data_IF_088806962485
#
_entry.id   IF_088806962485
#
_cell.length_a   1.000
_cell.length_b   1.000
_cell.length_c   1.000
_cell.angle_alpha   90.00
_cell.angle_beta   90.00
_cell.angle_gamma   90.00
#
_symmetry.space_group_name_H-M   'P 1'
#
loop_
_entity.id
_entity.type
_entity.pdbx_description
1 polymer ?
#
# COMPACT_ATOMS: atom_id res chain seq x y z
N UNK A 1 -64.80 8.92 2.88
CA UNK A 1 -63.93 7.75 2.64
C UNK A 1 -62.70 8.08 1.50
N UNK A 2 -61.54 8.55 1.96
CA UNK A 2 -60.61 8.90 1.77
C UNK A 2 -59.21 8.18 1.63
N UNK A 3 -58.78 7.21 0.58
CA UNK A 3 -57.82 6.08 0.47
C UNK A 3 -56.76 6.61 0.82
N UNK A 4 -56.11 5.02 1.99
CA UNK A 4 -55.42 5.75 3.51
C UNK A 4 -53.91 5.05 2.24
N UNK A 5 -53.32 5.07 1.24
CA UNK A 5 -52.41 4.92 0.46
C UNK A 5 -51.67 5.48 -0.18
N UNK A 6 -51.45 6.95 0.07
CA UNK A 6 -51.01 7.88 -0.51
C UNK A 6 -49.94 8.73 0.54
N UNK A 7 -49.06 8.37 1.61
CA UNK A 7 -48.16 8.73 2.06
C UNK A 7 -46.76 8.60 1.31
N UNK A 8 -46.64 9.54 0.32
CA UNK A 8 -45.25 9.72 -0.61
C UNK A 8 -44.36 9.26 0.42
N UNK A 9 -42.92 8.86 0.11
CA UNK A 9 -41.85 9.25 0.45
C UNK A 9 -41.34 10.85 0.51
N UNK A 10 -41.52 11.18 1.88
CA UNK A 10 -40.49 12.51 2.13
C UNK A 10 -39.53 12.04 1.52
N UNK A 11 -38.99 12.81 0.69
CA UNK A 11 -37.36 13.13 0.27
C UNK A 11 -36.72 13.77 1.63
N UNK A 12 -36.34 13.92 2.67
CA UNK A 12 -35.60 14.46 3.62
C UNK A 12 -35.10 15.81 2.42
N UNK A 13 -35.45 16.67 2.74
CA UNK A 13 -34.53 18.05 2.13
C UNK A 13 -33.18 18.40 2.84
N UNK A 14 -31.97 17.62 2.22
CA UNK A 14 -31.10 17.71 2.45
C UNK A 14 -30.65 18.90 2.77
N UNK A 15 -30.40 19.47 4.04
CA UNK A 15 -30.01 20.68 4.77
C UNK A 15 -28.77 21.24 3.86
N UNK A 16 -28.47 22.43 3.26
CA UNK A 16 -26.77 22.59 2.20
C UNK A 16 -26.73 23.75 3.17
N UNK A 17 -25.28 23.12 3.31
CA UNK A 17 -24.21 24.44 3.98
C UNK A 17 -23.19 25.04 3.45
N UNK A 18 -23.33 25.98 3.81
CA UNK A 18 -21.56 27.08 3.08
C UNK A 18 -20.72 26.57 4.12
N UNK A 19 -19.27 27.09 3.20
CA UNK A 19 -18.28 26.43 3.50
C UNK A 19 -17.99 27.79 4.02
N UNK A 20 -18.18 28.69 4.40
CA UNK A 20 -18.35 30.12 4.73
C UNK A 20 -17.93 30.12 6.19
N UNK A 21 -18.97 29.43 6.55
CA UNK A 21 -19.44 28.76 8.33
C UNK A 21 -17.87 28.37 8.91
N UNK A 22 -18.28 27.12 8.15
CA UNK A 22 -16.35 26.58 8.66
C UNK A 22 -15.03 27.09 8.58
N UNK A 23 -15.17 28.01 7.55
CA UNK A 23 -13.89 28.92 7.61
C UNK A 23 -13.67 29.79 8.50
N UNK A 24 -15.05 30.37 8.93
CA UNK A 24 -15.64 31.34 9.97
C UNK A 24 -14.81 30.87 11.30
N UNK A 25 -15.09 29.74 11.26
CA UNK A 25 -14.86 28.62 12.58
C UNK A 25 -13.50 28.24 12.61
N UNK A 26 -12.93 28.06 11.73
CA UNK A 26 -11.23 27.79 11.43
C UNK A 26 -10.00 29.42 11.50
N UNK A 27 -10.85 30.38 10.88
CA UNK A 27 -10.31 31.43 11.15
C UNK A 27 -10.26 31.77 13.02
N UNK A 28 -11.22 31.61 13.86
CA UNK A 28 -11.33 31.82 15.11
C UNK A 28 -10.43 30.90 15.66
N UNK A 29 -10.19 29.50 15.07
CA UNK A 29 -9.11 28.56 15.69
C UNK A 29 -7.35 29.16 15.18
N UNK A 30 -6.81 28.82 15.71
CA UNK A 30 -5.34 28.69 15.43
C UNK A 30 -4.73 28.11 13.83
N UNK A 31 -6.01 27.97 13.19
CA UNK A 31 -5.77 26.35 11.99
C UNK A 31 -5.79 27.30 10.73
N UNK A 32 -4.70 27.64 9.76
CA UNK A 32 -4.58 27.96 8.05
C UNK A 32 -5.68 26.93 7.36
N UNK A 33 -5.99 27.14 6.34
CA UNK A 33 -6.30 26.06 5.34
C UNK A 33 -5.47 26.74 4.01
N UNK A 34 -5.10 25.62 3.83
CA UNK A 34 -3.81 25.16 2.70
C UNK A 34 -4.46 24.63 1.41
N UNK A 35 -6.01 24.10 1.57
CA UNK A 35 -6.13 23.65 0.13
C UNK A 35 -7.53 23.01 0.71
N UNK A 36 -8.19 23.16 -0.68
CA UNK A 36 -9.92 22.79 0.00
C UNK A 36 -9.86 21.80 -1.50
N UNK A 37 -10.35 20.65 -1.29
CA UNK A 37 -10.98 19.51 -2.42
C UNK A 37 -12.12 19.45 -2.66
N UNK A 38 -12.60 19.31 -3.61
CA UNK A 38 -14.11 19.52 -4.21
C UNK A 38 -14.85 18.40 -5.02
N UNK A 39 -15.27 17.74 -4.86
CA UNK A 39 -15.94 17.26 -5.78
C UNK A 39 -17.20 17.07 -6.07
N UNK A 40 -17.96 17.29 -7.52
CA UNK A 40 -19.26 17.38 -8.09
C UNK A 40 -20.02 18.87 -7.19
N UNK A 41 -19.05 20.07 -6.84
CA UNK A 41 -19.60 21.12 -6.00
C UNK A 41 -19.77 20.79 -4.95
N UNK A 42 -19.19 19.89 -4.25
CA UNK A 42 -19.30 19.61 -2.83
C UNK A 42 -17.94 19.63 -2.46
N UNK A 43 -17.45 20.59 -0.93
CA UNK A 43 -16.49 20.24 -0.57
C UNK A 43 -16.32 18.89 0.15
N UNK A 44 -15.10 18.30 -0.43
CA UNK A 44 -15.04 16.76 0.16
C UNK A 44 -13.43 16.93 1.52
N UNK A 45 -12.64 17.48 0.93
CA UNK A 45 -11.18 17.54 1.63
C UNK A 45 -11.09 18.82 1.66
N UNK A 46 -10.71 19.48 3.37
CA UNK A 46 -9.97 20.49 3.57
C UNK A 46 -8.48 19.99 3.59
N UNK A 47 -7.37 20.92 3.42
CA UNK A 47 -5.59 20.28 3.86
C UNK A 47 -5.75 21.81 4.77
N UNK A 48 -5.20 21.19 6.34
CA UNK A 48 -5.34 22.16 7.39
C UNK A 48 -4.32 22.24 7.95
N UNK A 49 -3.39 23.22 8.37
CA UNK A 49 -2.50 23.14 9.18
C UNK A 49 -2.88 24.14 10.52
N UNK A 50 -1.91 22.94 11.68
CA UNK A 50 -2.22 23.95 12.97
C UNK A 50 -0.75 25.14 12.99
N UNK A 51 -1.10 26.11 12.97
CA UNK A 51 -0.35 27.14 13.10
C UNK A 51 0.57 27.13 14.00
N UNK A 52 0.43 26.61 15.16
CA UNK A 52 1.33 26.29 16.08
C UNK A 52 2.36 25.63 16.34
N UNK A 53 2.05 24.42 15.41
CA UNK A 53 3.18 23.36 15.41
C UNK A 53 3.12 22.86 14.11
N UNK A 54 2.96 23.62 13.07
CA UNK A 54 2.74 23.01 11.63
C UNK A 54 2.15 21.48 11.35
N UNK A 55 2.06 21.12 12.18
CA UNK A 55 0.74 19.84 12.00
C UNK A 55 0.18 20.06 10.78
N UNK A 56 0.16 19.56 9.52
CA UNK A 56 -1.02 19.10 8.29
C UNK A 56 -1.43 18.07 8.74
N UNK A 57 -3.01 18.62 8.35
CA UNK A 57 -3.79 17.26 8.10
C UNK A 57 -4.71 17.25 7.22
N UNK A 58 -5.05 16.38 7.15
CA UNK A 58 -6.91 16.60 6.00
C UNK A 58 -7.95 16.53 6.86
N UNK A 59 -8.91 17.46 6.90
CA UNK A 59 -10.32 17.51 7.11
C UNK A 59 -11.32 17.05 5.91
N UNK A 60 -11.68 15.39 6.69
CA UNK A 60 -12.94 14.87 5.72
C UNK A 60 -14.39 15.42 6.01
N UNK A 61 -14.59 15.81 4.91
CA UNK A 61 -16.16 16.52 5.41
C UNK A 61 -17.51 15.13 4.80
N UNK A 62 -17.91 14.56 5.44
CA UNK A 62 -19.02 13.38 5.16
C UNK A 62 -19.88 14.44 4.08
N UNK A 63 -20.62 13.48 3.27
CA UNK A 63 -21.35 13.48 2.09
C UNK A 63 -22.32 13.99 3.39
N UNK A 64 -23.50 13.90 4.31
CA UNK A 64 -24.23 14.31 5.01
C UNK A 64 -24.46 15.18 5.43
N UNK A 65 -23.33 16.06 5.08
CA UNK A 65 -23.27 17.81 5.72
C UNK A 65 -23.72 18.52 4.48
N UNK A 66 -23.62 18.03 3.29
CA UNK A 66 -24.07 18.64 1.99
C UNK A 66 -23.24 20.19 2.22
N UNK A 67 -21.98 20.33 1.75
CA UNK A 67 -21.40 21.26 2.25
C UNK A 67 -20.67 22.21 1.01
N UNK A 68 -21.12 23.01 0.48
CA UNK A 68 -20.83 23.58 -0.80
C UNK A 68 -19.21 24.59 -1.11
N UNK A 69 -19.02 24.73 -1.90
CA UNK A 69 -18.12 25.41 -2.25
C UNK A 69 -18.89 26.88 -2.74
N UNK A 70 -18.34 28.20 -2.18
CA UNK A 70 -19.23 29.78 -2.13
C UNK A 70 -17.93 30.57 -2.63
N UNK A 71 -18.34 31.87 -2.79
CA UNK A 71 -17.77 33.14 -2.85
C UNK A 71 -15.96 33.40 -1.74
N UNK A 72 -16.12 32.70 -1.15
CA UNK A 72 -15.52 32.84 0.05
C UNK A 72 -14.27 32.24 -0.24
N UNK A 73 -14.31 31.22 -0.89
CA UNK A 73 -13.65 30.32 -1.62
C UNK A 73 -12.00 30.79 -2.55
N UNK A 74 -12.23 31.72 -2.81
CA UNK A 74 -11.60 32.22 -3.72
C UNK A 74 -10.05 33.09 -3.46
N UNK A 75 -9.84 32.71 -2.33
CA UNK A 75 -8.16 33.33 -1.75
C UNK A 75 -7.33 32.18 -1.37
N UNK A 76 -8.16 31.06 -1.74
CA UNK A 76 -7.56 29.40 -0.94
C UNK A 76 -7.20 28.79 -2.59
N UNK A 77 -5.99 27.89 -2.19
CA UNK A 77 -5.82 26.52 -3.10
C UNK A 77 -7.09 25.89 -3.14
N UNK A 78 -7.35 25.54 -4.83
CA UNK A 78 -8.55 24.88 -4.86
C UNK A 78 -8.29 23.78 -5.92
N UNK A 79 -8.89 22.35 -5.89
CA UNK A 79 -8.36 21.43 -6.39
C UNK A 79 -9.97 20.64 -6.55
N UNK A 80 -10.35 20.55 -7.58
CA UNK A 80 -11.40 19.62 -8.23
C UNK A 80 -11.03 18.10 -8.33
N UNK A 81 -11.71 16.97 -7.60
CA UNK A 81 -11.30 15.76 -7.33
C UNK A 81 -12.15 15.36 -9.05
N UNK A 82 -11.81 14.20 -9.41
CA UNK A 82 -12.42 13.59 -10.18
C UNK A 82 -11.94 11.95 -9.75
N UNK A 83 -12.68 10.96 -10.34
CA UNK A 83 -12.65 8.99 -10.34
C UNK A 83 -12.49 9.15 -11.37
N UNK A 84 -11.11 8.55 -11.85
CA UNK A 84 -10.96 8.16 -13.38
C UNK A 84 -12.32 6.67 -13.47
N UNK A 85 -13.12 7.15 -14.78
CA UNK A 85 -14.01 5.74 -14.67
C UNK A 85 -13.23 5.23 -15.80
N UNK A 86 -13.38 4.08 -15.69
CA UNK A 86 -12.42 2.88 -16.86
C UNK A 86 -12.68 2.98 -17.87
N UNK A 87 -11.85 4.68 -18.90
CA UNK A 87 -12.20 3.95 -19.96
C UNK A 87 -11.41 3.43 -20.96
N UNK A 88 -11.96 2.64 -21.49
CA UNK A 88 -11.66 1.24 -21.89
C UNK A 88 -11.20 1.28 -23.26
N UNK A 89 -11.16 2.84 -23.84
CA UNK A 89 -10.22 3.28 -25.03
C UNK A 89 -9.76 4.55 -25.30
N UNK A 90 -8.00 4.42 -25.22
CA UNK A 90 -6.98 5.23 -26.07
C UNK A 90 -6.66 6.34 -24.97
N UNK A 91 -5.50 6.22 -24.90
CA UNK A 91 -4.40 7.03 -24.89
C UNK A 91 -2.83 5.78 -23.88
N UNK A 92 -2.13 5.60 -25.15
CA UNK A 92 -1.84 4.43 -24.45
C UNK A 92 -0.08 4.36 -24.03
N UNK A 93 0.29 5.69 -23.57
CA UNK A 93 2.03 6.05 -22.96
C UNK A 93 1.67 6.81 -21.98
N UNK A 94 1.46 7.94 -21.67
CA UNK A 94 1.75 8.69 -20.37
C UNK A 94 0.46 8.33 -19.03
N UNK A 95 -0.84 8.39 -19.94
CA UNK A 95 -2.19 7.46 -18.63
C UNK A 95 -1.25 6.18 -18.04
N UNK A 96 -0.53 5.37 -19.26
CA UNK A 96 0.06 3.97 -18.43
C UNK A 96 0.65 4.01 -16.94
N UNK A 97 1.35 5.28 -17.35
CA UNK A 97 2.89 5.25 -16.20
C UNK A 97 2.28 5.96 -15.21
N UNK A 98 1.49 7.03 -14.92
CA UNK A 98 0.15 7.19 -14.14
C UNK A 98 -0.69 6.61 -13.29
N UNK A 99 -1.12 5.88 -13.95
CA UNK A 99 -2.26 4.56 -13.53
C UNK A 99 -1.00 3.84 -12.76
N UNK A 100 -0.15 3.36 -13.24
CA UNK A 100 0.60 1.87 -13.34
C UNK A 100 1.36 3.08 -11.11
N UNK A 101 1.81 4.03 -11.22
CA UNK A 101 2.26 4.70 -9.84
C UNK A 101 1.11 4.96 -9.01
N UNK A 102 -0.22 4.98 -9.48
CA UNK A 102 -1.61 5.10 -8.47
C UNK A 102 -1.58 4.07 -7.98
N UNK A 103 -2.11 2.64 -8.90
CA UNK A 103 -2.02 1.46 -8.93
C UNK A 103 -0.97 0.90 -7.52
N UNK A 104 0.60 1.25 -7.67
CA UNK A 104 1.28 0.71 -6.85
C UNK A 104 1.18 1.98 -5.48
N UNK A 105 0.15 3.26 -5.31
CA UNK A 105 0.44 3.74 -4.08
C UNK A 105 -0.85 3.15 -3.94
N UNK A 106 -2.04 2.94 -4.30
CA UNK A 106 -3.09 2.06 -3.88
C UNK A 106 -2.81 0.46 -3.03
N UNK A 107 -2.00 -0.04 -3.51
CA UNK A 107 -1.42 -1.51 -2.71
C UNK A 107 -0.27 -1.26 -1.59
N UNK A 108 -0.08 -0.03 -1.77
CA UNK A 108 1.03 -0.11 -0.50
C UNK A 108 -0.16 0.71 0.50
N UNK A 109 -1.18 1.82 0.26
CA UNK A 109 -2.27 2.13 1.03
C UNK A 109 -2.85 0.77 1.74
N UNK A 110 -3.13 0.14 1.10
CA UNK A 110 -4.29 -1.36 1.23
C UNK A 110 -2.92 -2.04 2.07
N UNK A 111 -1.87 -2.16 1.92
CA UNK A 111 -1.46 -2.63 3.68
C UNK A 111 -1.18 -1.92 4.92
N UNK A 112 -1.76 -0.41 4.91
CA UNK A 112 -1.89 0.68 6.06
C UNK A 112 -2.84 0.39 6.64
N UNK A 113 -4.14 0.19 5.68
CA UNK A 113 -5.79 -0.27 6.26
C UNK A 113 -6.03 -1.13 8.22
N UNK A 114 -4.71 -2.33 7.89
CA UNK A 114 -4.46 -3.14 9.20
C UNK A 114 -4.48 -2.48 9.84
N UNK A 115 -3.40 -1.37 10.04
CA UNK A 115 -2.57 -0.51 10.89
C UNK A 115 -4.11 -0.07 11.67
N UNK A 116 -4.98 1.12 10.52
CA UNK A 116 -5.19 2.26 11.16
C UNK A 116 -6.85 2.49 11.09
N UNK A 117 -6.98 0.57 10.79
CA UNK A 117 -8.33 -0.05 10.68
C UNK A 117 -9.63 1.14 11.67
N UNK A 118 -9.09 0.58 13.19
CA UNK A 118 -9.66 0.65 14.34
C UNK A 118 -9.53 2.12 14.87
N UNK A 119 -8.46 2.82 14.14
CA UNK A 119 -7.68 4.37 14.55
C UNK A 119 -9.20 5.57 14.56
N UNK A 120 -9.11 6.78 14.84
CA UNK A 120 -9.55 7.82 14.66
C UNK A 120 -9.38 8.68 13.41
N UNK A 121 -7.68 8.56 13.30
CA UNK A 121 -7.10 8.61 11.70
C UNK A 121 -7.06 8.16 11.01
N UNK A 122 -7.04 8.21 9.79
CA UNK A 122 -6.86 7.64 8.59
C UNK A 122 -5.62 8.49 7.99
N UNK A 123 -5.54 7.38 6.88
CA UNK A 123 -4.14 7.99 5.82
C UNK A 123 -4.81 8.59 4.26
N UNK A 124 -3.82 9.66 4.31
CA UNK A 124 -3.66 9.74 2.65
C UNK A 124 -2.45 10.19 2.08
N UNK A 125 -2.43 9.89 1.14
CA UNK A 125 -1.28 10.34 0.29
C UNK A 125 -1.62 11.30 -0.72
N UNK A 126 -1.09 12.17 -0.72
CA UNK A 126 -1.24 13.71 -1.94
C UNK A 126 -0.06 13.92 -2.75
N UNK A 127 -0.39 13.59 -3.82
CA UNK A 127 1.06 13.70 -5.20
C UNK A 127 0.18 15.12 -5.94
N UNK A 128 1.77 15.21 -6.92
CA UNK A 128 0.35 16.62 -7.50
C UNK A 128 -0.39 16.61 -8.68
N UNK A 129 -1.04 15.35 -8.96
CA UNK A 129 -1.66 14.90 -9.95
C UNK A 129 -2.74 14.28 -9.44
N UNK A 130 -3.23 13.33 -8.57
CA UNK A 130 -3.95 12.64 -7.68
C UNK A 130 -3.63 12.62 -5.72
N UNK A 131 -4.61 12.15 -5.27
CA UNK A 131 -4.38 11.51 -3.97
C UNK A 131 -5.25 10.22 -3.66
N UNK A 132 -4.53 9.08 -3.13
CA UNK A 132 -4.98 8.28 -2.74
C UNK A 132 -5.28 8.02 -0.93
N UNK A 133 -6.45 7.49 -0.26
CA UNK A 133 -6.96 7.84 0.91
C UNK A 133 -7.88 6.83 1.32
N UNK A 134 -7.22 6.01 2.33
CA UNK A 134 -8.27 5.51 3.44
C UNK A 134 -9.53 5.97 3.90
N UNK A 135 -10.53 5.40 3.48
CA UNK A 135 -12.27 6.23 3.74
C UNK A 135 -12.33 5.64 5.23
N UNK A 136 -13.28 6.01 5.64
CA UNK A 136 -14.20 5.88 7.03
C UNK A 136 -14.66 4.33 6.86
N UNK A 137 -14.87 3.94 5.66
CA UNK A 137 -14.94 2.63 5.92
C UNK A 137 -13.55 1.67 5.46
N UNK A 138 -12.64 1.94 5.85
CA UNK A 138 -11.30 1.08 5.83
C UNK A 138 -10.81 0.61 3.98
N UNK A 139 -11.68 2.02 3.02
CA UNK A 139 -11.32 1.09 1.73
C UNK A 139 -11.09 2.26 1.08
N UNK A 140 -9.77 1.74 0.36
CA UNK A 140 -8.61 2.49 -0.32
C UNK A 140 -9.08 3.31 -1.60
N UNK A 141 -9.45 4.52 -1.69
CA UNK A 141 -9.78 5.59 -3.09
C UNK A 141 -9.14 6.02 -3.66
N UNK A 142 -8.74 6.16 -4.72
CA UNK A 142 -8.22 7.16 -5.87
C UNK A 142 -9.06 8.26 -6.20
N UNK A 143 -8.51 9.74 -6.33
CA UNK A 143 -8.99 10.59 -6.94
C UNK A 143 -7.69 11.42 -7.51
N UNK A 144 -8.00 11.95 -8.44
CA UNK A 144 -7.32 12.71 -9.74
C UNK A 144 -8.14 14.14 -9.52
N UNK A 145 -6.68 14.96 -9.68
CA UNK A 145 -6.60 16.24 -9.82
C UNK A 145 -7.17 16.89 -10.77
N UNK A 146 -8.21 17.88 -11.30
CA UNK A 146 -8.35 18.45 -12.41
C UNK A 146 -7.50 19.73 -12.32
N UNK A 147 -6.48 19.93 -11.72
CA UNK A 147 -5.54 21.02 -11.62
C UNK A 147 -4.17 20.22 -10.92
N UNK A 148 -3.44 20.52 -10.95
CA UNK A 148 -1.98 20.13 -10.28
C UNK A 148 -1.81 21.07 -8.67
N UNK A 149 -2.14 20.08 -7.73
CA UNK A 149 -1.89 20.27 -6.43
C UNK A 149 -0.24 21.10 -6.33
N UNK A 150 -0.15 22.08 -5.50
CA UNK A 150 1.64 22.33 -5.15
C UNK A 150 2.10 21.76 -3.95
N UNK A 151 1.32 20.97 -2.89
CA UNK A 151 1.38 19.94 -1.85
C UNK A 151 1.20 18.83 -2.23
N UNK A 152 2.61 18.28 -2.12
CA UNK A 152 2.25 16.21 -1.98
C UNK A 152 3.25 16.26 -0.41
N UNK A 153 2.82 14.81 -0.19
CA UNK A 153 2.93 14.76 1.12
C UNK A 153 1.96 13.22 1.44
N UNK A 154 2.47 13.12 2.85
CA UNK A 154 1.43 12.02 3.64
C UNK A 154 0.77 12.64 4.49
N UNK A 155 -0.30 12.40 5.03
CA UNK A 155 -1.02 13.33 5.49
C UNK A 155 -2.27 12.61 6.93
N UNK A 156 -2.45 12.62 7.56
CA UNK A 156 -3.44 12.13 8.28
C UNK A 156 -4.83 12.95 7.70
N UNK A 157 -5.80 11.64 7.77
CA UNK A 157 -7.19 12.11 7.87
C UNK A 157 -8.20 11.95 8.80
N UNK A 158 -8.72 12.69 9.41
CA UNK A 158 -10.01 13.21 10.83
C UNK A 158 -11.23 13.56 10.18
N UNK A 159 -12.15 12.68 10.43
CA UNK A 159 -13.67 13.47 10.35
C UNK A 159 -14.22 14.70 10.65
N UNK A 160 -15.36 15.28 10.31
CA UNK A 160 -15.55 16.43 10.43
C UNK A 160 -16.22 16.42 12.31
N UNK A 161 -16.83 15.86 12.02
CA UNK A 161 -17.55 15.47 13.75
C UNK A 161 -16.44 15.15 14.74
N UNK A 162 -15.30 14.13 14.54
CA UNK A 162 -14.54 14.13 15.23
C UNK A 162 -13.53 14.84 15.17
N UNK A 163 -12.90 15.91 14.64
CA UNK A 163 -12.79 17.43 14.51
C UNK A 163 -13.23 17.95 15.40
N UNK A 164 -14.48 18.46 15.53
CA UNK A 164 -15.03 19.10 16.43
C UNK A 164 -15.00 19.16 17.51
N UNK A 165 -14.87 17.32 17.73
CA UNK A 165 -14.82 17.11 19.40
C UNK A 165 -13.77 16.87 19.88
N UNK A 166 -12.38 17.34 19.21
CA UNK A 166 -11.49 17.37 19.47
C UNK A 166 -10.74 18.45 19.26
N UNK A 167 -11.39 19.55 18.40
CA UNK A 167 -10.50 20.55 18.28
C UNK A 167 -9.23 21.37 18.90
N UNK A 168 -9.47 21.68 20.23
CA UNK A 168 -8.71 22.21 21.45
C UNK A 168 -7.62 20.81 21.94
N UNK A 169 -7.56 19.64 21.48
CA UNK A 169 -6.34 18.85 21.97
C UNK A 169 -5.41 18.10 20.39
N UNK A 170 -6.48 18.67 19.21
CA UNK A 170 -5.90 17.81 17.90
C UNK A 170 -4.72 17.68 17.26
N UNK A 171 -3.65 18.72 17.89
CA UNK A 171 -2.32 18.96 17.47
C UNK A 171 -1.40 17.81 18.48
N UNK A 172 -1.70 17.95 19.92
CA UNK A 172 -1.19 16.94 20.45
C UNK A 172 -2.08 15.14 20.08
N UNK A 173 -2.84 15.38 19.97
CA UNK A 173 -3.96 13.83 19.79
C UNK A 173 -3.27 12.82 18.14
N UNK A 174 -2.92 14.08 16.87
CA UNK A 174 -1.83 13.78 16.16
C UNK A 174 -0.66 12.75 16.22
N UNK A 175 0.15 14.28 16.87
CA UNK A 175 1.67 13.75 17.58
C UNK A 175 1.54 12.00 18.20
N UNK A 176 0.58 11.88 19.06
CA UNK A 176 0.94 11.09 19.91
C UNK A 176 0.65 9.79 18.66
N UNK A 177 -0.88 9.61 18.04
CA UNK A 177 -1.18 8.90 16.95
C UNK A 177 0.05 7.99 16.07
N UNK A 178 1.04 9.23 15.37
CA UNK A 178 1.88 8.84 14.53
C UNK A 178 3.05 8.78 15.28
N UNK A 179 3.19 8.60 16.52
CA UNK A 179 4.29 7.97 17.37
C UNK A 179 3.35 6.71 17.52
N UNK A 180 2.40 6.35 18.11
CA UNK A 180 1.87 5.23 18.08
C UNK A 180 1.46 4.36 16.33
N UNK A 181 1.55 4.98 15.40
CA UNK A 181 1.71 4.52 14.15
C UNK A 181 3.10 3.99 13.88
N UNK A 182 4.09 4.53 14.06
CA UNK A 182 5.47 4.15 13.79
C UNK A 182 6.02 3.46 14.33
N UNK A 183 5.19 3.34 15.80
CA UNK A 183 5.79 1.35 17.02
C UNK A 183 5.11 0.76 15.70
N UNK A 184 4.23 1.03 15.88
CA UNK A 184 3.51 -0.19 15.03
C UNK A 184 4.09 -0.58 13.46
N UNK A 185 4.18 0.07 12.46
CA UNK A 185 5.19 0.04 11.36
C UNK A 185 6.89 -0.68 12.12
N UNK A 186 7.39 -0.17 12.93
CA UNK A 186 8.85 -0.99 13.29
C UNK A 186 8.55 -1.94 13.96
N UNK A 187 7.65 -2.24 14.65
CA UNK A 187 7.37 -3.95 15.38
C UNK A 187 7.31 -4.63 14.17
N UNK A 188 6.26 -4.49 13.16
CA UNK A 188 6.20 -5.35 12.07
C UNK A 188 7.09 -5.46 11.18
N UNK A 189 8.15 -4.55 10.92
CA UNK A 189 9.58 -4.39 10.18
C UNK A 189 10.24 -5.43 10.99
N UNK A 190 10.29 -5.21 12.40
CA UNK A 190 11.66 -6.25 12.89
C UNK A 190 10.73 -7.15 12.58
N UNK A 191 9.39 -7.80 12.96
CA UNK A 191 9.45 -9.22 13.11
C UNK A 191 9.65 -10.09 11.41
N UNK A 192 9.13 -9.35 10.78
CA UNK A 192 9.97 -9.56 9.18
C UNK A 192 11.15 -9.77 8.98
N UNK A 193 11.75 -8.79 9.47
CA UNK A 193 13.90 -8.97 9.39
C UNK A 193 13.95 -9.82 10.09
N UNK A 194 13.41 -10.36 10.83
CA UNK A 194 14.02 -11.80 12.12
C UNK A 194 13.13 -12.32 11.82
N UNK A 195 12.38 -12.47 10.80
CA UNK A 195 11.71 -13.96 10.02
C UNK A 195 12.91 -14.38 9.09
N UNK A 196 13.02 -13.09 8.23
CA UNK A 196 13.81 -13.02 6.63
C UNK A 196 15.60 -13.50 6.77
N UNK A 197 16.29 -13.39 8.18
CA UNK A 197 17.34 -13.33 8.40
C UNK A 197 17.99 -14.65 8.48
N UNK A 198 17.23 -15.74 9.18
CA UNK A 198 17.68 -17.02 9.00
C UNK A 198 17.62 -17.44 7.82
N UNK A 199 16.49 -16.91 6.95
CA UNK A 199 17.03 -17.62 5.66
C UNK A 199 18.06 -17.06 4.53
N UNK A 200 18.09 -16.08 4.64
CA UNK A 200 19.46 -15.39 4.24
C UNK A 200 20.72 -15.97 4.98
N UNK A 201 20.67 -16.19 6.42
CA UNK A 201 22.03 -16.67 6.38
C UNK A 201 22.33 -18.06 5.92
N UNK A 202 20.73 -18.91 6.08
CA UNK A 202 21.05 -20.66 5.50
C UNK A 202 21.48 -20.49 4.10
N UNK A 203 20.97 -19.42 3.05
CA UNK A 203 21.13 -19.24 1.43
C UNK A 203 23.01 -18.90 1.59
N UNK A 204 23.30 -18.14 2.28
CA UNK A 204 24.76 -17.75 2.28
C UNK A 204 25.96 -18.68 2.74
N UNK A 205 25.33 -19.54 3.71
CA UNK A 205 26.13 -20.76 4.43
C UNK A 205 25.78 -21.44 2.89
N UNK A 206 24.92 -22.43 2.07
CA UNK A 206 24.75 -22.90 1.36
C UNK A 206 25.34 -22.71 0.20
N UNK A 207 25.53 -21.39 -0.17
CA UNK A 207 26.56 -20.67 -1.49
C UNK A 207 27.90 -20.82 -0.53
N UNK A 208 28.47 -20.13 0.49
CA UNK A 208 30.05 -20.55 0.50
C UNK A 208 30.14 -21.83 0.51
N UNK A 209 29.56 -23.16 1.03
CA UNK A 209 29.69 -24.38 0.84
C UNK A 209 29.85 -24.91 -0.32
N UNK A 210 29.13 -23.83 -1.25
CA UNK A 210 29.12 -24.25 -2.56
C UNK A 210 30.99 -24.64 -3.15
N UNK A 211 31.14 -25.61 -3.99
CA UNK A 211 32.23 -26.16 -4.40
C UNK A 211 32.17 -26.96 -5.37
N UNK A 212 32.42 -26.15 -6.68
CA UNK A 212 32.32 -27.31 -7.84
C UNK A 212 32.93 -28.03 -8.28
N UNK A 213 34.35 -27.94 -7.59
CA UNK A 213 35.29 -28.75 -7.60
C UNK A 213 34.69 -30.03 -6.68
N UNK A 214 34.78 -29.60 -5.57
CA UNK A 214 34.08 -30.58 -4.76
C UNK A 214 33.08 -31.67 -4.83
N UNK A 215 32.29 -30.84 -5.49
CA UNK A 215 30.88 -31.31 -6.08
C UNK A 215 30.68 -32.63 -7.26
N UNK A 216 31.89 -31.99 -8.14
CA UNK A 216 32.11 -33.00 -9.60
C UNK A 216 32.91 -33.97 -8.64
N UNK A 217 33.90 -33.96 -7.87
CA UNK A 217 34.51 -35.21 -7.31
C UNK A 217 34.09 -35.97 -6.52
N UNK A 218 32.96 -35.82 -5.61
CA UNK A 218 31.75 -36.44 -4.80
C UNK A 218 30.70 -37.22 -6.14
N UNK A 219 30.16 -36.71 -7.62
CA UNK A 219 29.67 -36.95 -8.35
C UNK A 219 30.24 -38.20 -8.87
N UNK A 220 31.48 -38.07 -9.37
CA UNK A 220 32.45 -38.81 -9.93
C UNK A 220 32.49 -40.86 -8.96
N UNK A 221 32.98 -39.77 -7.70
CA UNK A 221 33.33 -40.93 -6.98
C UNK A 221 31.83 -42.09 -6.86
N UNK A 222 30.77 -41.38 -6.55
CA UNK A 222 29.05 -42.04 -6.79
C UNK A 222 29.17 -42.67 -7.97
N UNK A 223 29.42 -41.71 -8.78
CA UNK A 223 28.85 -42.76 -10.55
C UNK A 223 30.45 -43.67 -10.41
N UNK A 224 31.29 -43.87 -10.30
CA UNK A 224 32.84 -44.83 -10.32
C UNK A 224 31.67 -45.81 -9.22
N UNK A 225 32.05 -45.75 -8.11
CA UNK A 225 31.19 -46.81 -7.24
C UNK A 225 29.56 -47.35 -7.73
N UNK A 226 28.93 -46.80 -8.43
CA UNK A 226 27.94 -47.04 -9.12
C UNK A 226 28.36 -48.25 -10.28
N UNK A 227 28.81 -47.70 -10.89
CA UNK A 227 29.46 -48.30 -12.25
C UNK A 227 30.53 -49.88 -11.95
N UNK A 228 30.79 -49.56 -10.93
CA UNK A 228 31.28 -51.10 -10.12
C UNK A 228 30.36 -52.01 -10.05
N UNK A 229 29.33 -51.23 -9.20
CA UNK A 229 28.53 -52.43 -8.99
C UNK A 229 27.31 -52.70 -10.29
N UNK A 230 27.43 -52.03 -11.22
CA UNK A 230 26.63 -52.18 -12.38
C UNK A 230 27.21 -53.92 -13.06
N UNK A 231 28.88 -53.34 -13.11
CA UNK A 231 29.87 -54.53 -13.89
C UNK A 231 29.73 -55.52 -13.00
N UNK A 232 29.61 -55.40 -11.58
CA UNK A 232 29.27 -56.95 -10.18
C UNK A 232 28.36 -57.40 -10.58
N UNK A 233 26.73 -56.86 -10.69
CA UNK A 233 25.73 -57.29 -10.77
C UNK A 233 25.08 -57.41 -12.39
N UNK A 234 25.96 -57.43 -13.16
CA UNK A 234 25.44 -58.01 -14.86
C UNK A 234 25.01 -58.99 -14.58
N UNK A 235 23.92 -58.87 -15.56
CA UNK A 235 23.05 -60.58 -15.97
C UNK A 235 22.22 -61.04 -14.32
N UNK A 236 22.21 -60.42 -13.42
CA UNK A 236 21.35 -60.67 -12.20
C UNK A 236 19.81 -59.93 -12.19
N UNK A 237 19.21 -60.79 -11.81
CA UNK A 237 18.21 -60.11 -11.02
C UNK A 237 17.92 -58.47 -10.40
N UNK A 238 19.00 -58.22 -9.50
CA UNK A 238 18.99 -57.10 -9.07
C UNK A 238 19.47 -55.81 -9.96
N UNK A 239 19.48 -55.95 -11.46
CA UNK A 239 19.88 -54.92 -12.28
C UNK A 239 19.49 -53.54 -12.09
N UNK A 240 17.64 -53.67 -12.07
CA UNK A 240 17.06 -52.79 -11.98
C UNK A 240 16.81 -51.81 -10.75
N UNK A 241 17.27 -52.60 -9.75
CA UNK A 241 17.56 -51.40 -8.55
C UNK A 241 18.99 -50.80 -8.85
N UNK A 242 19.73 -51.33 -9.15
CA UNK A 242 20.82 -50.99 -9.32
C UNK A 242 20.64 -49.31 -10.83
N UNK A 243 19.98 -50.07 -11.49
CA UNK A 243 19.82 -48.77 -12.47
C UNK A 243 18.65 -47.69 -12.02
N UNK A 244 17.74 -48.03 -11.17
CA UNK A 244 16.39 -47.34 -10.35
C UNK A 244 17.79 -45.92 -9.33
N UNK A 245 18.73 -46.90 -8.79
CA UNK A 245 19.80 -46.29 -7.81
C UNK A 245 20.24 -44.80 -8.85
N UNK A 246 20.67 -45.62 -9.71
CA UNK A 246 21.50 -44.54 -10.45
C UNK A 246 20.79 -43.29 -11.09
N UNK A 247 19.54 -43.50 -11.35
CA UNK A 247 18.66 -42.48 -12.04
C UNK A 247 18.47 -41.29 -10.90
N UNK A 248 17.73 -42.15 -9.70
CA UNK A 248 17.75 -41.21 -8.48
C UNK A 248 18.91 -39.97 -7.92
N UNK A 249 20.17 -40.99 -7.86
CA UNK A 249 21.21 -40.33 -8.21
C UNK A 249 21.51 -38.58 -8.92
N UNK A 250 20.97 -39.39 -10.43
CA UNK A 250 21.71 -38.51 -10.96
C UNK A 250 20.46 -37.45 -10.84
N UNK A 251 18.95 -37.52 -11.08
CA UNK A 251 17.95 -36.39 -10.39
C UNK A 251 18.46 -35.46 -9.45
N UNK A 252 18.85 -36.19 -8.11
CA UNK A 252 19.02 -35.28 -6.93
C UNK A 252 20.34 -34.38 -7.10
N UNK A 253 21.32 -34.16 -7.99
CA UNK A 253 22.64 -33.80 -8.13
C UNK A 253 21.73 -32.32 -9.11
N UNK A 254 21.29 -33.02 -9.98
CA UNK A 254 20.48 -31.79 -11.29
C UNK A 254 19.60 -30.79 -10.47
N UNK A 255 18.93 -31.41 -9.37
CA UNK A 255 17.81 -30.33 -9.21
C UNK A 255 18.96 -29.32 -8.13
N UNK A 256 19.59 -29.96 -7.21
CA UNK A 256 20.77 -29.33 -6.69
C UNK A 256 21.48 -27.98 -7.39
N UNK A 257 22.19 -28.50 -8.70
CA UNK A 257 22.66 -27.96 -9.35
C UNK A 257 21.37 -26.51 -9.79
N UNK A 258 19.99 -26.70 -10.37
CA UNK A 258 19.12 -25.48 -9.99
C UNK A 258 19.21 -25.04 -9.59
N UNK A 259 19.14 -25.71 -8.28
CA UNK A 259 18.58 -24.68 -7.20
C UNK A 259 19.72 -23.67 -6.54
N UNK A 260 21.01 -24.15 -6.81
CA UNK A 260 22.56 -22.93 -6.66
C UNK A 260 22.06 -21.96 -7.69
N UNK A 261 21.69 -22.41 -9.12
CA UNK A 261 21.52 -21.13 -10.29
C UNK A 261 20.31 -20.42 -9.92
N UNK A 262 19.05 -20.64 -9.50
CA UNK A 262 18.14 -19.84 -8.85
C UNK A 262 18.53 -18.97 -8.33
N UNK A 263 19.56 -19.41 -7.15
CA UNK A 263 19.81 -19.01 -5.86
C UNK A 263 21.31 -17.43 -6.45
N UNK A 264 21.90 -18.08 -6.90
CA UNK A 264 22.92 -17.13 -8.04
C UNK A 264 22.56 -15.73 -8.60
N UNK A 265 21.03 -16.18 -8.96
CA UNK A 265 20.32 -15.44 -10.09
C UNK A 265 19.39 -14.39 -9.11
N UNK A 266 18.77 -14.90 -8.23
CA UNK A 266 18.41 -13.86 -7.38
C UNK A 266 19.28 -12.79 -6.38
N UNK A 267 20.17 -13.30 -6.39
CA UNK A 267 21.36 -12.24 -5.89
C UNK A 267 21.68 -11.15 -6.54
N UNK A 268 22.18 -11.70 -7.98
CA UNK A 268 22.18 -10.54 -8.96
C UNK A 268 21.44 -9.89 -9.04
N UNK A 269 20.22 -10.56 -9.19
CA UNK A 269 19.03 -9.56 -9.36
C UNK A 269 19.14 -8.26 -8.07
N UNK A 270 19.19 -8.53 -6.67
CA UNK A 270 18.92 -8.31 -5.66
C UNK A 270 20.21 -6.55 -6.07
N UNK A 271 21.33 -7.24 -6.53
CA UNK A 271 22.47 -6.46 -6.63
C UNK A 271 22.25 -5.34 -7.55
N UNK A 272 21.44 -5.24 -8.48
CA UNK A 272 21.09 -4.80 -9.62
C UNK A 272 19.69 -3.75 -9.46
N UNK A 273 19.65 -3.85 -8.37
CA UNK A 273 18.27 -2.85 -7.72
C UNK A 273 18.77 -2.36 -7.15
N UNK A 274 20.23 -2.22 -6.44
CA UNK A 274 20.51 -1.13 -5.66
C UNK A 274 21.75 -0.07 -6.17
#
# INVERSE_FOLDING_TARGET
>A
MSDPYNEEHREEEEEVFELSNLLSFLQKTKISVNGIFTYDNRTVFLLLMYLNTGVEFLLYIPSKFNIKSDNSIKNYPQVNLTIEEEDEENNFHTASYEQEIRKRTENMMNRFVKVVKDGIYKMAIVQKTYMTVINRHDAVESYIFANPFVTTGVFFVIELETFYKMASSLDRDILNFEQLFTNKILSGVDVEINRITPILNKVYKDINSFSSRQLSAKYTERVDKLSNLIITNRGTSKMTDVYNLFSRVRTDNLEKLIYYEEIVNFFKDIKDMI
#
